data_IF_798143449856
#
_entry.id   IF_798143449856
#
_cell.length_a   1.000
_cell.length_b   1.000
_cell.length_c   1.000
_cell.angle_alpha   90.00
_cell.angle_beta   90.00
_cell.angle_gamma   90.00
#
_symmetry.space_group_name_H-M   'P 1'
#
loop_
_entity.id
_entity.type
_entity.pdbx_description
1 polymer ?
#
# COMPACT_ATOMS: atom_id res chain seq x y z
N UNK A 1 -1.92 3.22 20.07
CA UNK A 1 -2.79 3.01 18.71
C UNK A 1 -2.50 1.40 18.41
N UNK A 2 -4.12 0.92 18.27
CA UNK A 2 -4.10 -0.37 18.03
C UNK A 2 -3.69 -0.28 16.24
N UNK A 3 -2.80 -1.44 15.59
CA UNK A 3 -2.90 -1.57 14.03
C UNK A 3 -4.28 -1.56 13.57
N UNK A 4 -5.86 -1.40 13.69
CA UNK A 4 -6.58 -1.01 13.41
C UNK A 4 -6.95 -0.22 13.04
N UNK A 5 -6.63 0.64 14.31
CA UNK A 5 -7.05 2.54 14.45
C UNK A 5 -6.09 3.04 13.13
N UNK A 6 -4.61 2.15 12.59
CA UNK A 6 -3.76 2.39 11.70
C UNK A 6 -4.44 2.02 10.84
N UNK A 7 -4.89 0.79 10.36
CA UNK A 7 -5.40 0.42 8.96
C UNK A 7 -6.59 1.35 8.76
N UNK A 8 -7.50 1.42 10.07
CA UNK A 8 -8.58 2.60 9.10
C UNK A 8 -7.93 3.91 8.66
N UNK A 9 -7.01 4.50 9.45
CA UNK A 9 -6.32 6.29 9.37
C UNK A 9 -6.20 6.00 7.75
N UNK A 10 -5.09 4.51 7.28
CA UNK A 10 -4.51 4.41 5.70
C UNK A 10 -5.74 4.64 4.73
N UNK A 11 -6.87 3.73 5.53
CA UNK A 11 -8.46 3.65 4.37
C UNK A 11 -8.91 4.56 4.09
N UNK A 12 -9.11 5.39 5.25
CA UNK A 12 -9.82 7.00 5.05
C UNK A 12 -8.66 8.17 4.31
N UNK A 13 -7.27 8.17 4.53
CA UNK A 13 -6.46 8.86 3.26
C UNK A 13 -6.73 8.07 1.88
N UNK A 14 -6.88 6.74 1.35
CA UNK A 14 -7.37 6.13 0.46
C UNK A 14 -8.09 6.36 -0.42
N UNK A 15 -9.58 6.81 0.36
CA UNK A 15 -10.68 7.17 0.01
C UNK A 15 -10.90 8.41 -0.54
N UNK A 16 -10.17 8.92 0.20
CA UNK A 16 -9.73 10.55 0.04
C UNK A 16 -9.34 11.05 -0.91
N UNK A 17 -8.33 10.13 -1.56
CA UNK A 17 -7.45 10.64 -2.62
C UNK A 17 -8.10 10.05 -3.87
N UNK A 18 -9.27 8.49 -3.88
CA UNK A 18 -9.94 8.38 -4.40
C UNK A 18 -11.09 9.48 -5.49
N UNK A 19 -11.24 10.02 -4.16
CA UNK A 19 -12.62 11.03 -4.49
C UNK A 19 -11.83 12.09 -5.18
N UNK A 20 -10.92 13.20 -4.52
CA UNK A 20 -10.05 14.01 -4.75
C UNK A 20 -9.50 13.83 -6.69
N UNK A 21 -8.94 12.59 -7.02
CA UNK A 21 -8.36 11.82 -8.04
C UNK A 21 -9.89 11.71 -9.30
N UNK A 22 -10.96 11.52 -8.57
CA UNK A 22 -12.30 11.32 -9.32
C UNK A 22 -12.32 12.59 -10.18
N UNK A 23 -12.46 13.87 -9.26
CA UNK A 23 -12.45 14.87 -9.74
C UNK A 23 -11.56 15.94 -10.59
N UNK A 24 -10.31 15.43 -10.47
CA UNK A 24 -8.82 16.35 -10.84
C UNK A 24 -8.61 15.53 -11.87
N UNK A 25 -8.52 14.39 -12.20
CA UNK A 25 -8.46 13.29 -13.24
C UNK A 25 -8.86 13.79 -14.91
N UNK A 26 -10.64 14.05 -14.98
CA UNK A 26 -11.12 14.68 -15.61
C UNK A 26 -10.89 15.71 -16.55
N UNK A 27 -10.54 16.41 -15.69
CA UNK A 27 -10.24 17.90 -15.64
C UNK A 27 -8.92 17.86 -16.61
N UNK A 28 -7.71 17.10 -16.03
CA UNK A 28 -6.33 17.27 -17.10
C UNK A 28 -6.52 16.70 -17.93
N UNK A 29 -7.32 15.33 -18.19
CA UNK A 29 -7.70 14.84 -19.51
C UNK A 29 -8.38 15.74 -20.52
N UNK A 30 -8.87 16.26 -19.88
CA UNK A 30 -9.96 17.61 -20.85
C UNK A 30 -8.38 18.45 -21.13
N UNK A 31 -7.64 19.14 -19.97
CA UNK A 31 -6.50 20.45 -20.35
C UNK A 31 -5.92 19.45 -21.19
N UNK A 32 -5.23 18.19 -21.54
CA UNK A 32 -4.09 17.19 -21.66
C UNK A 32 -4.70 16.88 -23.48
N UNK A 33 -5.85 17.31 -23.42
CA UNK A 33 -6.82 17.13 -25.16
C UNK A 33 -6.72 18.43 -25.90
N UNK A 34 -6.90 19.69 -25.38
CA UNK A 34 -7.08 20.65 -25.79
C UNK A 34 -5.90 20.98 -26.80
N UNK A 35 -6.05 21.62 -27.63
CA UNK A 35 -4.96 21.76 -28.84
C UNK A 35 -4.57 23.45 -29.00
N UNK A 36 -4.77 23.82 -27.86
CA UNK A 36 -5.04 25.63 -28.15
C UNK A 36 -5.20 25.99 -26.58
N UNK A 37 -4.70 25.59 -25.64
CA UNK A 37 -4.41 26.04 -24.01
C UNK A 37 -4.47 27.40 -23.94
N UNK A 38 -4.50 28.11 -23.09
CA UNK A 38 -4.37 29.64 -22.71
C UNK A 38 -3.21 29.45 -22.21
N UNK A 39 -2.33 30.18 -21.58
CA UNK A 39 -1.45 30.14 -20.47
C UNK A 39 -1.88 29.58 -19.03
N UNK A 40 -2.85 30.36 -18.62
CA UNK A 40 -3.49 30.34 -17.71
C UNK A 40 -3.97 28.64 -17.57
N UNK A 41 -4.73 27.76 -18.97
CA UNK A 41 -4.62 26.41 -18.61
C UNK A 41 -3.63 25.63 -18.58
N UNK A 42 -2.62 26.11 -19.15
CA UNK A 42 -1.01 25.29 -19.30
C UNK A 42 -0.50 25.77 -18.01
N UNK A 43 -0.81 26.53 -17.40
CA UNK A 43 -0.31 26.41 -15.98
C UNK A 43 -1.07 25.84 -14.75
N UNK A 44 -2.47 25.82 -14.92
CA UNK A 44 -3.71 24.71 -14.19
C UNK A 44 -3.25 23.45 -14.73
N UNK A 45 -2.84 23.15 -15.91
CA UNK A 45 -1.92 22.13 -16.45
C UNK A 45 -1.17 21.52 -15.45
N UNK A 46 -0.25 22.24 -15.47
CA UNK A 46 1.11 22.03 -14.44
C UNK A 46 1.00 21.61 -13.17
N UNK A 47 0.06 22.34 -12.15
CA UNK A 47 -0.86 22.20 -11.13
C UNK A 47 -1.18 21.26 -11.03
N UNK A 48 -2.01 20.92 -11.72
CA UNK A 48 -2.68 19.22 -11.80
C UNK A 48 -1.44 18.22 -11.83
N UNK A 49 -0.38 17.96 -12.80
CA UNK A 49 0.41 17.44 -13.19
C UNK A 49 1.44 17.15 -11.88
N UNK A 50 1.57 18.49 -10.82
CA UNK A 50 2.66 18.25 -9.96
C UNK A 50 1.68 17.62 -8.59
N UNK A 51 0.48 18.24 -8.60
CA UNK A 51 -0.49 17.14 -7.59
C UNK A 51 -0.43 15.64 -8.06
N UNK A 52 -0.43 15.33 -8.98
CA UNK A 52 -0.56 13.75 -9.37
C UNK A 52 0.61 13.05 -8.91
N UNK A 53 1.84 13.84 -9.44
CA UNK A 53 2.73 13.10 -8.92
C UNK A 53 2.74 13.26 -7.51
N UNK A 54 2.64 14.24 -6.50
CA UNK A 54 2.19 14.05 -4.87
C UNK A 54 1.31 13.20 -4.58
N UNK A 55 0.28 12.27 -4.78
CA UNK A 55 -0.51 12.00 -4.42
C UNK A 55 -0.08 10.30 -4.91
N UNK A 56 0.80 10.15 -6.07
CA UNK A 56 1.25 8.55 -6.66
C UNK A 56 2.69 8.94 -5.15
N UNK A 57 3.56 9.63 -5.00
CA UNK A 57 4.24 9.72 -3.87
C UNK A 57 3.49 9.53 -2.88
N UNK A 58 2.75 9.55 -2.05
CA UNK A 58 2.15 9.27 -0.91
C UNK A 58 1.07 8.23 -0.94
N UNK A 59 0.63 7.63 -2.15
CA UNK A 59 0.07 5.84 -2.26
C UNK A 59 1.23 5.04 -1.66
N UNK A 60 2.26 5.44 -2.84
CA UNK A 60 3.41 4.83 -2.47
C UNK A 60 4.18 4.41 -1.23
N UNK A 61 4.45 5.83 -0.40
CA UNK A 61 4.21 5.43 1.28
C UNK A 61 3.53 4.89 1.87
N UNK A 62 2.49 4.91 1.76
CA UNK A 62 1.51 4.24 2.54
C UNK A 62 1.44 2.80 1.94
N UNK A 63 1.31 2.07 0.84
CA UNK A 63 2.11 0.69 0.45
C UNK A 63 2.83 0.30 1.29
N UNK A 64 3.72 1.04 0.89
CA UNK A 64 5.44 0.74 2.04
C UNK A 64 5.07 0.36 3.78
N UNK A 65 4.13 1.15 4.50
CA UNK A 65 3.76 0.98 5.57
C UNK A 65 3.21 0.11 5.57
N UNK A 66 2.06 0.04 4.70
CA UNK A 66 1.22 -1.24 5.02
C UNK A 66 1.83 -3.01 5.26
N UNK A 67 2.85 -2.69 3.71
CA UNK A 67 3.80 -3.95 3.72
C UNK A 67 4.57 -4.40 4.88
N UNK A 68 4.96 -3.42 5.78
CA UNK A 68 6.05 -3.34 6.75
C UNK A 68 4.99 -3.76 7.96
N UNK A 69 3.73 -3.20 7.88
CA UNK A 69 2.92 -3.68 9.30
C UNK A 69 3.15 -5.31 9.11
N UNK A 70 2.12 -5.33 7.85
CA UNK A 70 1.73 -6.69 7.71
C UNK A 70 3.06 -7.72 7.61
N UNK A 71 3.96 -7.33 7.41
CA UNK A 71 5.20 -8.43 7.37
C UNK A 71 5.56 -8.41 9.01
N UNK A 72 5.34 -7.03 9.78
CA UNK A 72 5.88 -7.82 11.18
C UNK A 72 4.21 -8.25 12.06
N UNK A 73 3.30 -8.32 11.48
CA UNK A 73 2.26 -9.40 12.14
C UNK A 73 2.28 -10.45 11.52
N UNK A 74 3.32 -10.98 10.41
CA UNK A 74 3.43 -12.40 9.81
C UNK A 74 4.45 -13.20 10.76
N UNK A 75 5.44 -11.98 11.25
CA UNK A 75 6.36 -12.58 12.20
C UNK A 75 6.29 -12.69 13.26
N UNK A 76 4.84 -12.03 13.74
CA UNK A 76 4.51 -12.33 15.43
C UNK A 76 3.84 -13.66 15.27
N UNK A 77 3.18 -13.34 14.14
CA UNK A 77 2.27 -14.67 14.17
C UNK A 77 3.08 -16.41 13.76
N UNK A 78 4.13 -16.21 13.24
CA UNK A 78 5.09 -16.99 12.63
C UNK A 78 6.17 -17.76 14.29
N UNK A 79 6.47 -16.41 14.98
CA UNK A 79 6.88 -16.44 16.43
C UNK A 79 5.87 -17.32 17.30
N UNK A 80 4.56 -17.14 17.51
CA UNK A 80 3.87 -17.33 18.41
C UNK A 80 3.62 -19.25 18.03
N UNK A 81 3.47 -18.77 16.88
CA UNK A 81 2.88 -20.81 16.19
C UNK A 81 4.16 -21.66 16.42
N UNK A 82 5.25 -21.36 16.44
CA UNK A 82 6.85 -21.30 16.85
C UNK A 82 6.98 -22.19 17.98
N UNK A 83 6.90 -21.22 19.21
CA UNK A 83 6.30 -21.45 20.71
C UNK A 83 5.29 -22.75 20.97
N UNK A 84 4.17 -22.30 20.13
CA UNK A 84 3.03 -23.06 20.63
C UNK A 84 3.28 -24.79 19.63
N UNK A 85 4.28 -24.93 19.07
CA UNK A 85 4.48 -26.01 18.44
C UNK A 85 5.49 -26.94 19.10
N UNK A 86 6.68 -26.03 19.54
CA UNK A 86 7.82 -25.99 20.77
C UNK A 86 7.16 -26.88 21.79
N UNK A 87 5.88 -26.66 22.18
CA UNK A 87 5.25 -27.00 23.03
C UNK A 87 4.64 -28.33 22.84
N UNK A 88 4.95 -28.53 21.76
CA UNK A 88 4.39 -30.23 21.35
C UNK A 88 2.78 -29.83 20.87
N UNK A 89 2.00 -29.08 20.50
CA UNK A 89 0.61 -28.31 19.59
C UNK A 89 0.77 -29.15 18.18
N UNK A 90 -0.03 -30.10 17.84
CA UNK A 90 0.61 -30.69 16.24
C UNK A 90 -0.47 -30.03 15.18
N UNK A 91 -1.59 -29.09 15.97
CA UNK A 91 -1.98 -27.98 15.19
C UNK A 91 -0.90 -26.78 15.07
N UNK A 92 -0.45 -26.32 15.50
CA UNK A 92 0.49 -25.24 15.68
C UNK A 92 1.48 -25.66 14.81
N UNK A 93 1.57 -26.66 14.56
CA UNK A 93 3.29 -27.40 13.81
C UNK A 93 2.52 -27.33 12.46
N UNK A 94 1.11 -28.02 12.06
CA UNK A 94 1.00 -27.79 10.30
C UNK A 94 0.61 -25.97 10.09
N UNK A 95 0.32 -25.54 11.18
CA UNK A 95 0.50 -23.94 11.01
C UNK A 95 1.58 -23.29 10.84
N UNK A 96 2.70 -23.84 11.31
CA UNK A 96 3.68 -22.89 11.34
C UNK A 96 4.60 -23.65 9.77
N UNK A 97 4.27 -24.40 9.35
CA UNK A 97 5.05 -25.41 7.84
C UNK A 97 3.93 -24.60 7.03
N UNK A 98 2.35 -24.61 7.18
CA UNK A 98 2.08 -23.29 6.29
C UNK A 98 2.05 -21.69 6.04
N UNK A 99 2.66 -21.24 7.11
CA UNK A 99 3.18 -20.25 7.51
C UNK A 99 4.97 -19.71 6.68
N UNK A 100 6.04 -21.11 6.76
CA UNK A 100 6.80 -20.94 6.29
C UNK A 100 6.63 -21.12 4.94
N UNK A 101 5.64 -21.81 3.93
CA UNK A 101 5.41 -21.76 2.74
C UNK A 101 4.85 -20.60 2.24
N UNK A 102 4.15 -19.95 2.97
CA UNK A 102 3.67 -18.66 2.72
C UNK A 102 4.93 -17.25 2.46
N UNK A 103 5.88 -17.65 3.08
CA UNK A 103 6.62 -16.87 3.69
C UNK A 103 7.54 -16.73 2.58
N UNK A 104 8.16 -17.93 2.51
CA UNK A 104 9.18 -18.57 0.89
C UNK A 104 8.66 -18.11 -0.13
N UNK A 105 6.97 -18.32 -0.55
CA UNK A 105 6.49 -17.90 -1.64
C UNK A 105 6.70 -16.28 -2.00
N UNK A 106 6.35 -15.34 -0.80
CA UNK A 106 6.45 -14.37 -0.65
C UNK A 106 8.15 -13.51 -0.54
N UNK A 107 9.21 -13.92 -0.18
CA UNK A 107 10.33 -14.05 -0.58
C UNK A 107 10.93 -13.83 -2.03
N UNK A 108 10.41 -15.25 -2.83
CA UNK A 108 10.91 -15.22 -3.87
C UNK A 108 9.90 -14.66 -5.02
N UNK A 109 8.69 -14.34 -4.75
CA UNK A 109 7.31 -13.67 -5.63
C UNK A 109 7.95 -12.07 -5.71
N UNK A 110 9.02 -11.26 -5.56
CA UNK A 110 9.11 -9.89 -5.79
C UNK A 110 7.77 -9.11 -4.64
N UNK A 111 6.93 -10.02 -4.05
CA UNK A 111 6.00 -8.72 -2.97
C UNK A 111 5.98 -8.00 -1.65
N UNK A 112 7.64 -9.07 -1.43
CA UNK A 112 8.27 -7.80 0.03
C UNK A 112 9.81 -6.92 -0.19
N UNK A 113 9.90 -7.37 -1.31
CA UNK A 113 11.32 -6.70 -1.58
C UNK A 113 11.40 -5.44 -2.39
N UNK A 114 10.81 -4.15 -2.49
CA UNK A 114 11.10 -3.72 -3.58
C UNK A 114 11.76 -2.44 -2.16
N UNK A 115 13.07 -2.87 -1.78
CA UNK A 115 14.47 -2.23 -1.14
C UNK A 115 14.84 -1.22 -2.44
N UNK A 116 14.39 0.12 -2.48
CA UNK A 116 14.83 1.20 -2.92
C UNK A 116 14.33 2.56 -2.35
#
# INVERSE_FOLDING_TARGET
MGLDEHKKLLNQDLEQFNTILGEILPRYILLMKKKGASKEEEKELGEIEHFLIEVNAKIAEIKNKLDQDLFGETMNLYYAAKQAASNGDQYAQKRLDKLRTVFLESVQGDAFFNWN
#
